data_IF_082679746833
#
_entry.id   IF_082679746833
#
_cell.length_a   1.000
_cell.length_b   1.000
_cell.length_c   1.000
_cell.angle_alpha   90.00
_cell.angle_beta   90.00
_cell.angle_gamma   90.00
#
_symmetry.space_group_name_H-M   'P 1'
#
loop_
_entity.id
_entity.type
_entity.pdbx_description
1 polymer ?
#
# COMPACT_ATOMS: atom_id res chain seq x y z
N UNK A 1 2.64 -52.11 3.00
CA UNK A 1 1.55 -50.79 3.84
C UNK A 1 1.03 -49.86 2.43
N UNK A 2 -0.09 -49.67 3.12
CA UNK A 2 -1.17 -48.90 2.45
C UNK A 2 -1.15 -47.72 2.49
N UNK A 3 -0.97 -46.55 1.74
CA UNK A 3 -1.20 -45.19 1.76
C UNK A 3 -1.73 -44.57 3.23
N UNK A 4 -3.25 -45.60 3.19
CA UNK A 4 -3.68 -45.03 4.23
C UNK A 4 -2.95 -44.86 5.63
N UNK A 5 -2.69 -46.27 5.77
CA UNK A 5 -1.68 -46.49 7.02
C UNK A 5 -0.73 -45.85 7.02
N UNK A 6 0.43 -45.56 6.46
CA UNK A 6 1.46 -44.82 5.99
C UNK A 6 0.92 -43.69 7.01
N UNK A 7 -0.14 -42.79 6.15
CA UNK A 7 -0.51 -41.71 6.98
C UNK A 7 -1.09 -41.21 8.19
N UNK A 8 -1.90 -42.55 8.43
CA UNK A 8 -1.95 -42.63 9.89
C UNK A 8 -0.76 -42.78 10.93
N UNK A 9 0.23 -43.54 10.61
CA UNK A 9 1.78 -43.51 11.06
C UNK A 9 1.96 -42.26 11.47
N UNK A 10 2.04 -41.35 10.40
CA UNK A 10 2.89 -40.14 10.27
C UNK A 10 1.62 -39.26 10.47
N UNK A 11 0.68 -39.22 11.15
CA UNK A 11 -0.21 -38.01 11.02
C UNK A 11 0.01 -36.63 11.57
N UNK A 12 1.41 -37.36 12.79
CA UNK A 12 1.38 -35.51 13.47
C UNK A 12 2.65 -35.00 12.73
N UNK A 13 3.43 -35.87 11.91
CA UNK A 13 4.06 -34.95 10.61
C UNK A 13 3.31 -34.37 10.01
N UNK A 14 2.21 -35.12 9.11
CA UNK A 14 1.52 -34.33 8.36
C UNK A 14 0.84 -33.20 8.75
N UNK A 15 0.13 -33.36 10.03
CA UNK A 15 -0.18 -31.92 10.92
C UNK A 15 0.58 -30.79 11.20
N UNK A 16 2.06 -31.26 11.53
CA UNK A 16 3.03 -30.18 11.81
C UNK A 16 3.38 -29.49 10.42
N UNK A 17 3.68 -30.04 9.37
CA UNK A 17 3.98 -29.56 7.78
C UNK A 17 2.57 -28.78 7.24
N UNK A 18 1.49 -28.82 7.50
CA UNK A 18 0.13 -27.99 6.95
C UNK A 18 0.14 -26.97 7.96
N UNK A 19 0.58 -26.92 9.40
CA UNK A 19 0.48 -25.75 10.31
C UNK A 19 1.64 -24.91 10.21
N UNK A 20 2.65 -25.01 9.07
CA UNK A 20 3.81 -24.33 8.81
C UNK A 20 3.55 -24.08 7.39
N UNK A 21 3.14 -24.45 6.29
CA UNK A 21 2.40 -24.12 5.23
C UNK A 21 1.33 -22.87 5.41
N UNK A 22 0.81 -23.48 6.55
CA UNK A 22 -0.72 -22.42 6.66
C UNK A 22 -0.47 -20.89 7.24
N UNK A 23 1.09 -21.23 8.57
CA UNK A 23 1.43 -20.09 9.15
C UNK A 23 1.96 -19.15 8.22
N UNK A 24 3.09 -19.75 7.36
CA UNK A 24 3.94 -18.97 6.27
C UNK A 24 2.76 -18.26 5.37
N UNK A 25 1.60 -18.83 4.86
CA UNK A 25 0.79 -18.29 3.84
C UNK A 25 0.47 -17.10 4.93
N UNK A 26 -0.34 -17.20 6.03
CA UNK A 26 -1.31 -16.27 6.70
C UNK A 26 -0.33 -14.99 6.99
N UNK A 27 1.12 -15.71 7.24
CA UNK A 27 1.66 -14.02 7.30
C UNK A 27 2.21 -13.12 6.12
N UNK A 28 2.36 -14.26 5.26
CA UNK A 28 2.75 -13.60 3.80
C UNK A 28 1.45 -12.89 3.19
N UNK A 29 0.33 -13.06 3.50
CA UNK A 29 -1.03 -12.73 3.19
C UNK A 29 -1.10 -11.29 4.17
N UNK A 30 -0.77 -11.34 5.13
CA UNK A 30 -1.18 -10.08 6.52
C UNK A 30 -0.07 -9.12 5.72
N UNK A 31 1.13 -9.35 5.90
CA UNK A 31 2.44 -8.69 5.05
C UNK A 31 2.07 -7.78 4.16
N UNK A 32 1.59 -8.30 2.85
CA UNK A 32 0.53 -7.27 1.89
C UNK A 32 -0.52 -6.54 2.23
N UNK A 33 -1.05 -7.19 3.21
CA UNK A 33 -2.77 -6.58 3.93
C UNK A 33 -2.13 -5.00 4.63
N UNK A 34 -0.95 -5.38 5.34
CA UNK A 34 -0.75 -4.27 6.43
C UNK A 34 0.09 -3.36 5.69
N UNK A 35 0.92 -3.45 4.66
CA UNK A 35 1.92 -2.41 4.53
C UNK A 35 1.64 -1.89 3.21
N UNK A 36 0.57 -2.65 2.40
CA UNK A 36 0.52 -1.63 0.82
C UNK A 36 1.63 -1.99 -0.10
N UNK A 37 1.71 -2.05 -0.98
CA UNK A 37 2.61 -2.42 -2.19
C UNK A 37 3.07 -1.57 -2.36
N UNK A 38 4.23 -1.75 -2.57
CA UNK A 38 5.22 -0.43 -3.43
C UNK A 38 5.16 -1.01 -4.84
N UNK A 39 5.02 0.13 -5.83
CA UNK A 39 5.17 0.81 -7.02
C UNK A 39 5.97 1.74 -7.71
N UNK A 40 6.38 1.15 -8.67
CA UNK A 40 7.38 2.36 -9.39
C UNK A 40 6.55 3.16 -10.07
N UNK A 41 6.94 4.25 -10.50
CA UNK A 41 6.60 5.64 -10.90
C UNK A 41 5.82 5.20 -12.12
N UNK A 42 6.12 4.61 -13.47
CA UNK A 42 5.36 3.90 -14.21
C UNK A 42 4.25 3.44 -13.55
N UNK A 43 4.07 2.19 -12.84
CA UNK A 43 3.09 1.65 -12.26
C UNK A 43 1.97 2.56 -11.70
N UNK A 44 2.98 3.59 -10.48
CA UNK A 44 1.25 4.50 -9.86
C UNK A 44 0.66 5.50 -11.09
N UNK A 45 1.44 5.98 -12.05
CA UNK A 45 0.92 6.61 -12.79
C UNK A 45 -0.34 6.09 -13.89
N UNK A 46 0.27 4.53 -14.23
CA UNK A 46 -1.03 3.71 -14.84
C UNK A 46 -2.19 3.24 -13.53
N UNK A 47 -2.04 3.30 -12.58
CA UNK A 47 -2.70 3.18 -11.66
C UNK A 47 -4.01 3.98 -11.07
N UNK A 48 -3.47 5.39 -11.23
CA UNK A 48 -3.89 6.90 -11.10
C UNK A 48 -4.77 6.99 -12.12
N UNK A 49 -4.23 6.64 -13.26
CA UNK A 49 -4.95 6.77 -14.55
C UNK A 49 -6.13 5.93 -14.53
N UNK A 50 -6.72 4.82 -13.98
CA UNK A 50 -7.22 4.04 -14.11
C UNK A 50 -8.63 3.82 -12.79
N UNK A 51 -8.87 5.53 -12.79
CA UNK A 51 -10.06 5.49 -11.72
C UNK A 51 -8.75 5.93 -10.20
N UNK A 52 -7.68 5.59 -10.00
CA UNK A 52 -7.21 5.75 -9.01
C UNK A 52 -6.76 7.27 -8.65
N UNK A 53 -6.25 7.78 -7.50
CA UNK A 53 -5.81 8.87 -7.14
C UNK A 53 -4.12 8.60 -6.43
N UNK A 54 -3.82 10.02 -6.21
CA UNK A 54 -2.40 9.65 -5.63
C UNK A 54 -3.20 11.17 -4.13
N UNK A 55 -2.40 10.33 -3.84
CA UNK A 55 -2.13 11.40 -1.72
C UNK A 55 -1.03 11.30 -1.46
N UNK A 56 -1.02 13.15 -1.36
CA UNK A 56 0.59 13.63 -0.83
C UNK A 56 0.04 13.82 0.34
N UNK A 57 1.06 12.84 1.36
CA UNK A 57 1.39 12.55 2.69
C UNK A 57 2.48 14.03 3.19
N UNK A 58 2.49 14.80 2.42
CA UNK A 58 3.44 15.77 3.07
C UNK A 58 2.85 16.92 3.78
N UNK A 59 3.46 18.31 4.46
CA UNK A 59 2.79 18.98 4.86
C UNK A 59 2.22 20.00 3.55
N UNK A 60 0.88 20.89 4.19
CA UNK A 60 0.20 21.54 3.05
C UNK A 60 1.35 22.89 2.21
N UNK A 61 2.50 23.11 2.83
CA UNK A 61 3.43 23.92 2.23
C UNK A 61 4.22 23.15 1.45
N UNK A 62 4.76 21.78 1.86
CA UNK A 62 5.23 21.23 0.70
C UNK A 62 4.40 20.80 -0.76
N UNK A 63 3.14 20.71 -0.43
CA UNK A 63 2.31 20.78 -1.56
C UNK A 63 1.84 21.13 -2.61
N UNK A 64 2.12 22.22 -1.53
CA UNK A 64 2.12 23.94 -2.78
C UNK A 64 3.40 24.07 -3.41
N UNK A 65 4.19 23.60 -2.72
CA UNK A 65 5.47 24.28 -3.87
C UNK A 65 5.78 22.80 -5.04
N UNK A 66 5.09 21.84 -5.13
CA UNK A 66 5.10 21.16 -6.30
C UNK A 66 4.50 19.82 -5.97
N UNK A 67 3.77 19.12 -6.71
CA UNK A 67 3.28 18.41 -6.14
C UNK A 67 2.52 17.36 -7.33
N UNK A 68 2.81 15.77 -7.62
CA UNK A 68 2.28 15.29 -8.60
C UNK A 68 0.52 15.62 -9.01
N UNK A 69 0.58 16.22 -10.28
CA UNK A 69 -0.70 16.46 -10.86
C UNK A 69 -1.88 15.50 -10.49
N UNK A 70 -2.84 16.19 -10.02
CA UNK A 70 -4.22 15.31 -9.30
C UNK A 70 -3.98 14.85 -7.80
N UNK A 71 -2.85 15.01 -7.47
CA UNK A 71 -2.85 14.80 -6.29
C UNK A 71 -3.58 15.07 -5.38
N UNK A 72 -4.07 14.52 -3.60
CA UNK A 72 -5.07 15.22 -3.29
C UNK A 72 -3.99 15.75 -2.12
N UNK A 73 -3.54 16.53 -1.23
CA UNK A 73 -3.10 16.28 -0.01
C UNK A 73 -3.56 16.46 1.37
N UNK A 74 -3.29 14.95 2.11
CA UNK A 74 -3.75 14.58 3.23
C UNK A 74 -2.08 14.71 4.55
N UNK A 75 -1.63 15.62 5.30
CA UNK A 75 -0.55 15.47 5.96
C UNK A 75 -0.96 14.71 6.41
N UNK A 76 0.09 13.51 7.26
CA UNK A 76 0.22 12.33 8.01
C UNK A 76 -0.20 12.65 9.57
N UNK A 77 0.07 13.61 9.84
CA UNK A 77 -0.26 14.22 11.11
C UNK A 77 -1.87 14.21 10.96
N UNK A 78 -2.24 14.34 9.80
CA UNK A 78 -4.07 14.59 9.86
C UNK A 78 -4.51 13.32 8.92
N UNK A 79 -4.27 12.65 8.84
CA UNK A 79 -4.64 11.55 7.82
C UNK A 79 -5.50 11.12 8.89
N UNK A 80 -5.12 10.80 10.13
CA UNK A 80 -6.85 9.39 10.91
C UNK A 80 -7.88 10.33 11.02
N UNK A 81 -7.60 11.59 11.36
CA UNK A 81 -8.68 12.77 11.42
C UNK A 81 -9.87 12.57 9.31
N UNK A 82 -8.83 12.77 8.80
CA UNK A 82 -9.45 12.94 7.55
C UNK A 82 -9.97 11.84 6.42
N UNK A 83 -9.90 10.51 6.69
CA UNK A 83 -10.25 9.55 6.29
C UNK A 83 -11.08 9.23 5.59
N UNK A 84 -12.47 9.23 6.05
CA UNK A 84 -13.35 9.73 5.95
C UNK A 84 -14.43 10.84 5.30
N UNK A 85 -13.34 11.59 4.71
CA UNK A 85 -13.37 12.34 3.86
C UNK A 85 -12.68 12.27 2.59
N UNK A 86 -11.96 11.45 2.32
CA UNK A 86 -11.79 11.24 0.95
C UNK A 86 -12.80 10.64 0.08
N UNK A 87 -13.16 10.90 -1.04
CA UNK A 87 -14.18 10.84 -1.84
C UNK A 87 -14.08 9.84 -3.13
N UNK A 88 -12.88 8.97 -2.97
CA UNK A 88 -12.92 8.16 -3.43
C UNK A 88 -13.58 6.89 -3.41
N UNK A 89 -13.84 6.08 -4.18
CA UNK A 89 -14.50 4.55 -4.20
C UNK A 89 -13.24 3.62 -3.34
N UNK A 90 -13.87 3.18 -2.26
CA UNK A 90 -13.04 1.97 -1.49
C UNK A 90 -12.39 1.23 -1.74
N UNK A 91 -12.71 0.90 -3.07
CA UNK A 91 -12.16 -0.24 -4.08
C UNK A 91 -11.01 0.16 -5.29
N UNK A 92 -11.14 1.82 -5.35
CA UNK A 92 -10.05 2.22 -6.28
C UNK A 92 -8.35 2.22 -6.15
N UNK A 93 -7.98 2.07 -6.60
CA UNK A 93 -6.40 2.46 -6.38
C UNK A 93 -6.19 3.67 -5.80
N UNK A 94 -4.70 3.68 -4.59
CA UNK A 94 -4.58 5.32 -4.07
C UNK A 94 -3.18 4.61 -3.80
N UNK A 95 -2.53 5.58 -4.73
CA UNK A 95 -0.90 5.91 -4.58
C UNK A 95 -0.79 7.07 -3.26
N UNK A 96 -0.02 6.20 -2.28
CA UNK A 96 0.27 7.42 -1.41
C UNK A 96 2.25 7.83 -1.41
N UNK A 97 2.47 8.83 -1.12
CA UNK A 97 3.53 9.00 -1.58
C UNK A 97 3.74 10.06 -0.26
N UNK A 98 4.94 10.15 0.46
CA UNK A 98 6.05 10.96 0.88
C UNK A 98 7.26 11.83 0.29
N UNK A 99 8.01 12.25 1.25
CA UNK A 99 9.18 12.95 0.04
C UNK A 99 10.15 11.73 -0.49
N UNK A 100 9.84 10.76 0.76
CA UNK A 100 11.41 9.24 0.04
C UNK A 100 10.81 8.25 0.33
N UNK A 101 9.45 7.84 0.35
CA UNK A 101 8.74 6.42 0.96
C UNK A 101 8.89 5.74 1.89
N UNK A 102 9.73 6.72 3.15
CA UNK A 102 10.13 6.00 4.32
C UNK A 102 8.98 5.99 5.09
N UNK A 103 7.99 7.03 5.38
CA UNK A 103 6.82 7.31 6.47
C UNK A 103 5.47 6.53 5.74
N UNK A 104 5.49 5.91 4.81
CA UNK A 104 4.17 5.24 4.21
C UNK A 104 3.42 4.44 4.41
N UNK A 105 4.32 3.47 5.47
CA UNK A 105 3.72 2.08 6.47
C UNK A 105 2.87 2.54 7.56
N UNK A 106 2.38 3.49 7.90
CA UNK A 106 1.95 3.81 8.98
C UNK A 106 0.12 5.23 8.50
N UNK A 107 0.60 4.97 7.17
CA UNK A 107 -0.69 6.14 6.40
C UNK A 107 -1.19 4.79 5.59
N UNK A 108 -0.52 3.72 4.93
CA UNK A 108 -1.36 2.61 4.60
C UNK A 108 -2.43 2.04 5.41
N UNK A 109 -1.80 1.75 7.01
CA UNK A 109 -2.61 0.98 7.21
C UNK A 109 -4.13 1.60 8.11
N UNK A 110 -3.78 2.79 7.97
CA UNK A 110 -4.71 4.25 8.23
C UNK A 110 -5.96 3.94 7.13
N UNK A 111 -5.45 4.13 6.26
CA UNK A 111 -6.23 3.74 4.99
C UNK A 111 -7.12 2.29 4.72
N UNK A 112 -6.35 1.45 5.50
CA UNK A 112 -6.70 -0.04 5.26
C UNK A 112 -7.86 -0.38 6.26
N UNK A 113 -7.89 0.62 7.38
CA UNK A 113 -8.34 0.77 8.51
C UNK A 113 -10.05 1.75 8.05
N UNK A 114 -9.89 2.06 7.60
CA UNK A 114 -10.50 3.36 7.06
C UNK A 114 -11.70 2.43 6.07
N UNK A 115 -11.14 1.36 5.30
CA UNK A 115 -11.86 0.44 4.60
C UNK A 115 -11.35 0.45 2.78
N UNK A 116 -9.97 1.23 3.03
CA UNK A 116 -9.64 1.27 1.46
C UNK A 116 -8.90 -0.31 1.09
N UNK A 117 -9.09 -0.86 -0.18
CA UNK A 117 -8.68 -2.05 -0.38
C UNK A 117 -7.30 -1.96 -1.17
N UNK A 118 -7.75 -1.01 -2.10
CA UNK A 118 -6.17 -1.26 -3.23
C UNK A 118 -5.49 -0.21 -2.63
N UNK A 119 -4.25 -0.14 -1.82
CA UNK A 119 -3.06 0.76 -1.22
C UNK A 119 -2.09 0.58 -1.66
N UNK A 120 -1.18 1.45 -2.73
CA UNK A 120 -0.05 1.21 -3.22
C UNK A 120 0.99 2.39 -2.64
N UNK A 121 2.49 2.04 -2.77
CA UNK A 121 3.41 3.23 -1.79
C UNK A 121 4.20 3.57 -3.33
N UNK A 122 4.13 5.27 -3.72
CA UNK A 122 5.06 5.22 -4.25
C UNK A 122 6.72 4.94 -3.59
N UNK A 123 7.08 4.13 -4.60
CA UNK A 123 8.61 3.58 -4.03
C UNK A 123 9.32 4.59 -4.50
N UNK A 124 10.55 5.02 -3.50
CA UNK A 124 11.17 6.58 -3.59
C UNK A 124 10.41 8.19 -3.35
N UNK A 125 9.14 8.01 -3.26
CA UNK A 125 8.49 9.28 -3.03
C UNK A 125 8.37 9.70 -4.21
N UNK A 126 8.31 11.76 -3.70
CA UNK A 126 8.10 12.32 -4.53
C UNK A 126 9.51 12.74 -4.45
N UNK A 127 10.68 12.59 -4.18
CA UNK A 127 12.11 12.45 -4.16
C UNK A 127 12.64 11.84 -6.12
N UNK A 128 11.91 10.10 -5.31
CA UNK A 128 12.79 8.97 -6.91
C UNK A 128 11.41 10.17 -8.23
N UNK A 129 10.47 10.35 -7.79
CA UNK A 129 9.28 11.15 -9.28
C UNK A 129 10.59 12.35 -9.48
N UNK A 130 10.79 12.82 -9.00
CA UNK A 130 11.19 14.32 -9.14
C UNK A 130 12.80 14.05 -10.23
N UNK A 131 13.59 12.52 -9.98
CA UNK A 131 15.11 12.43 -10.28
C UNK A 131 14.34 11.76 -11.51
N UNK A 132 13.26 11.24 -11.73
CA UNK A 132 12.82 10.69 -13.21
C UNK A 132 12.88 11.82 -14.15
N UNK A 133 13.14 13.40 -13.63
CA UNK A 133 11.91 14.33 -14.60
C UNK A 133 10.91 13.70 -14.98
N UNK A 134 9.63 13.43 -14.03
CA UNK A 134 8.46 13.52 -14.34
C UNK A 134 7.65 15.02 -14.08
N UNK A 135 6.64 14.95 -14.57
CA UNK A 135 6.28 16.52 -14.33
C UNK A 135 5.57 16.66 -13.05
N UNK A 136 5.31 17.50 -12.26
CA UNK A 136 4.63 18.16 -11.12
C UNK A 136 4.13 20.08 -11.37
N UNK A 137 3.07 19.90 -10.38
CA UNK A 137 2.53 20.75 -10.62
C UNK A 137 2.39 21.71 -9.41
N UNK A 138 1.82 22.80 -9.75
CA UNK A 138 2.38 24.12 -8.10
C UNK A 138 1.11 24.56 -7.76
N UNK A 139 0.44 25.00 -6.87
CA UNK A 139 -0.54 25.99 -6.56
C UNK A 139 -0.30 26.92 -5.22
#
# INVERSE_FOLDING_TARGET
MSFGQFFLDNIFLFLMLFAAIGGIVYFELQGRNAVGEKVSNARAAVLANDNGAFIDLRSAQDFRQGHIAGAKNMPLAELHDHVGKIRAAKNRPLVIYDHDGMNTAAAAKTLRNGGFEAIYILEGGINGWLAENLPVVSK
#
